data_IF_970831931733
#
_entry.id   IF_970831931733
#
_cell.length_a   1.000
_cell.length_b   1.000
_cell.length_c   1.000
_cell.angle_alpha   90.00
_cell.angle_beta   90.00
_cell.angle_gamma   90.00
#
_symmetry.space_group_name_H-M   'P 1'
#
loop_
_entity.id
_entity.type
_entity.pdbx_description
1 polymer ?
#
# COMPACT_ATOMS: atom_id res chain seq x y z
N UNK A 1 -15.60 6.56 -17.34
CA UNK A 1 -15.45 6.70 -16.08
C UNK A 1 -14.25 6.27 -15.47
N UNK A 2 -13.60 7.68 -15.51
CA UNK A 2 -12.63 7.92 -14.74
C UNK A 2 -12.32 7.20 -13.21
N UNK A 3 -11.79 5.94 -13.30
CA UNK A 3 -11.42 5.15 -12.41
C UNK A 3 -10.53 6.35 -10.88
N UNK A 4 -11.06 6.33 -10.36
CA UNK A 4 -10.25 7.42 -8.89
C UNK A 4 -9.31 6.46 -8.11
N UNK A 5 -8.77 5.91 -8.69
CA UNK A 5 -7.58 5.34 -8.09
C UNK A 5 -6.39 6.11 -6.89
N UNK A 6 -6.73 6.04 -5.60
CA UNK A 6 -5.75 6.31 -4.84
C UNK A 6 -4.51 5.33 -4.89
N UNK A 7 -3.06 6.00 -5.16
CA UNK A 7 -1.61 5.63 -5.54
C UNK A 7 -1.18 6.20 -4.00
N UNK A 8 -0.62 5.27 -3.11
CA UNK A 8 0.37 5.78 -2.25
C UNK A 8 1.40 5.20 -2.98
N UNK A 9 2.63 5.78 -2.68
CA UNK A 9 4.08 5.21 -2.85
C UNK A 9 5.48 5.50 -2.19
N UNK A 10 5.84 4.90 -1.20
CA UNK A 10 6.45 5.02 -0.43
C UNK A 10 7.63 4.63 -1.42
N UNK A 11 9.16 5.25 0.09
CA UNK A 11 10.84 6.01 -0.72
C UNK A 11 11.39 4.14 -0.72
N UNK A 12 10.97 3.51 0.09
CA UNK A 12 11.26 2.30 -0.51
C UNK A 12 11.00 0.80 -1.55
N UNK A 13 10.05 1.78 -2.54
CA UNK A 13 9.62 1.73 -3.30
C UNK A 13 8.52 0.41 -3.60
N UNK A 14 7.66 0.68 -2.59
CA UNK A 14 6.65 0.31 -2.31
C UNK A 14 5.31 0.47 -2.55
N UNK A 15 4.28 0.11 -3.73
CA UNK A 15 3.75 0.55 -4.43
C UNK A 15 2.06 0.40 -3.73
N UNK A 16 1.16 1.14 -3.09
CA UNK A 16 -0.04 0.61 -2.73
C UNK A 16 -1.04 1.68 -3.38
N UNK A 17 -2.40 0.32 -4.19
CA UNK A 17 -3.46 1.06 -4.82
C UNK A 17 -4.35 0.91 -4.00
N UNK A 18 -5.11 2.00 -4.16
CA UNK A 18 -6.59 1.93 -3.45
C UNK A 18 -8.20 2.00 -4.15
N UNK A 19 -8.54 1.43 -4.37
CA UNK A 19 -9.72 1.21 -4.90
C UNK A 19 -10.63 2.37 -4.75
N UNK A 20 -11.61 2.65 -5.50
CA UNK A 20 -12.68 4.21 -5.12
C UNK A 20 -13.50 3.85 -4.16
N UNK A 21 -13.82 2.79 -3.25
CA UNK A 21 -14.72 3.04 -2.16
C UNK A 21 -13.92 2.99 -1.21
N UNK A 22 -12.66 3.28 -1.36
CA UNK A 22 -12.07 3.55 0.08
C UNK A 22 -11.68 4.98 0.45
N UNK A 23 -12.19 4.95 1.50
CA UNK A 23 -12.67 6.38 2.10
C UNK A 23 -10.85 7.11 2.37
N UNK A 24 -10.78 8.03 2.16
CA UNK A 24 -9.41 8.64 2.21
C UNK A 24 -8.70 8.68 3.68
N UNK A 25 -9.84 8.74 5.14
CA UNK A 25 -9.55 8.36 6.17
C UNK A 25 -8.90 7.30 6.47
N UNK A 26 -9.37 6.20 5.95
CA UNK A 26 -9.15 4.89 5.97
C UNK A 26 -7.73 4.65 5.68
N UNK A 27 -7.54 4.67 4.20
CA UNK A 27 -6.62 4.74 2.92
C UNK A 27 -5.02 5.45 4.13
N UNK A 28 -5.44 6.64 5.03
CA UNK A 28 -4.56 6.85 5.99
C UNK A 28 -4.13 6.21 6.99
N UNK A 29 -5.59 5.77 7.55
CA UNK A 29 -5.05 4.53 8.35
C UNK A 29 -4.53 2.84 8.33
N UNK A 30 -4.80 2.16 6.94
CA UNK A 30 -4.52 1.45 6.48
C UNK A 30 -3.46 1.60 5.67
N UNK A 31 -2.41 2.28 4.67
CA UNK A 31 -2.05 2.35 3.86
C UNK A 31 -0.26 1.94 5.04
N UNK A 32 0.13 2.67 6.17
CA UNK A 32 1.37 2.07 6.31
C UNK A 32 1.42 1.03 6.98
N UNK A 33 0.53 0.39 7.48
CA UNK A 33 0.41 -1.19 7.68
C UNK A 33 0.34 -1.80 7.01
N UNK A 34 -0.16 -2.07 5.42
CA UNK A 34 -0.06 -2.64 4.21
C UNK A 34 1.19 -2.45 4.09
N UNK A 35 1.87 -1.16 3.90
CA UNK A 35 3.58 -1.28 3.51
C UNK A 35 4.37 -1.98 4.25
N UNK A 36 3.77 -1.69 5.46
CA UNK A 36 5.05 -2.32 6.54
C UNK A 36 4.72 -3.81 6.68
N UNK A 37 3.64 -4.48 6.24
CA UNK A 37 3.44 -5.96 5.62
C UNK A 37 4.31 -6.16 4.51
N UNK A 38 4.04 -5.63 3.24
CA UNK A 38 4.75 -6.03 2.59
C UNK A 38 6.48 -5.79 2.52
N UNK A 39 6.71 -4.78 3.58
CA UNK A 39 8.50 -5.30 3.67
C UNK A 39 8.35 -6.48 4.40
N UNK A 40 7.71 -6.61 5.37
CA UNK A 40 8.12 -7.98 6.24
C UNK A 40 7.85 -8.94 5.23
N UNK A 41 6.77 -8.93 4.23
CA UNK A 41 7.05 -10.60 3.04
C UNK A 41 8.52 -10.42 2.34
N UNK A 42 8.91 -8.74 1.70
CA UNK A 42 10.36 -8.92 1.08
C UNK A 42 11.28 -9.54 2.19
N UNK A 43 11.85 -9.08 3.16
CA UNK A 43 12.28 -9.61 3.95
C UNK A 43 12.33 -11.03 4.62
N UNK A 44 11.20 -11.55 4.48
CA UNK A 44 10.86 -13.28 4.08
C UNK A 44 11.32 -13.81 2.92
N UNK A 45 11.03 -13.27 2.12
CA UNK A 45 11.34 -14.00 0.76
C UNK A 45 12.94 -14.11 1.07
N UNK A 46 13.49 -13.31 1.39
CA UNK A 46 15.06 -13.04 0.91
C UNK A 46 15.80 -13.71 1.93
N UNK A 47 15.40 -15.19 2.60
CA UNK A 47 15.68 -16.30 3.33
C UNK A 47 15.52 -17.59 2.75
N UNK A 48 15.69 -17.47 1.81
CA UNK A 48 15.95 -19.04 0.61
C UNK A 48 17.35 -19.19 -0.19
#
# INVERSE_FOLDING_TARGET
MNNRHVKVTYADGIEITFGETASRAWIRFMAPILAEEERKRRRKGRKR
#
